data_IF_893366635298
#
_entry.id   IF_893366635298
#
_cell.length_a   1.000
_cell.length_b   1.000
_cell.length_c   1.000
_cell.angle_alpha   90.00
_cell.angle_beta   90.00
_cell.angle_gamma   90.00
#
_symmetry.space_group_name_H-M   'P 1'
#
loop_
_entity.id
_entity.type
_entity.pdbx_description
1 polymer ?
#
# COMPACT_ATOMS: atom_id res chain seq x y z
N UNK A 1 -4.26 14.93 10.92
CA UNK A 1 -4.32 15.18 10.21
C UNK A 1 -4.06 14.09 8.66
N UNK A 2 -5.02 14.06 8.24
CA UNK A 2 -5.02 12.44 7.26
C UNK A 2 -3.42 12.49 6.27
N UNK A 3 -3.11 11.68 6.30
CA UNK A 3 -1.52 11.53 5.33
C UNK A 3 -1.79 10.21 4.61
N UNK A 4 -2.79 9.79 4.27
CA UNK A 4 -2.93 9.14 3.32
C UNK A 4 -3.35 9.59 2.36
N UNK A 5 -3.40 11.18 2.02
CA UNK A 5 -2.93 11.55 0.94
C UNK A 5 -1.90 13.05 1.10
N UNK A 6 -1.29 12.78 2.12
CA UNK A 6 -0.02 13.72 1.80
C UNK A 6 1.24 13.48 0.88
N UNK A 7 1.10 12.71 -0.29
CA UNK A 7 1.92 12.53 -1.02
C UNK A 7 2.39 11.39 -0.21
N UNK A 8 3.20 10.41 -1.60
CA UNK A 8 4.29 9.08 -0.79
C UNK A 8 5.34 9.61 0.04
N UNK A 9 5.18 9.26 1.10
CA UNK A 9 5.96 9.41 2.40
C UNK A 9 6.62 8.16 2.52
N UNK A 10 7.82 7.71 2.21
CA UNK A 10 8.59 6.74 2.72
C UNK A 10 9.37 6.68 4.31
N UNK A 11 8.70 5.91 4.98
CA UNK A 11 9.72 6.17 6.53
C UNK A 11 10.90 5.18 6.04
N UNK A 12 11.91 5.76 7.52
CA UNK A 12 13.04 4.87 6.56
C UNK A 12 13.20 3.60 7.76
N UNK A 13 13.65 2.40 6.99
CA UNK A 13 13.29 1.29 7.34
C UNK A 13 13.74 0.88 8.74
N UNK A 14 14.78 1.49 9.32
CA UNK A 14 15.33 1.41 10.33
C UNK A 14 14.38 2.23 11.67
N UNK A 15 13.41 3.43 11.33
CA UNK A 15 12.66 3.81 12.07
C UNK A 15 11.47 2.70 12.27
N UNK A 16 11.16 1.91 11.37
CA UNK A 16 9.97 0.92 11.77
C UNK A 16 10.78 0.13 12.01
N UNK A 17 12.05 -0.32 12.38
CA UNK A 17 12.54 -1.27 13.19
C UNK A 17 12.39 -0.87 14.76
N UNK A 18 12.91 0.68 14.85
CA UNK A 18 13.08 0.62 16.44
C UNK A 18 11.35 0.94 16.93
N UNK A 19 10.64 1.55 16.22
CA UNK A 19 8.88 1.80 16.53
C UNK A 19 8.91 0.59 16.78
N UNK A 20 8.76 -0.98 16.20
CA UNK A 20 8.93 -2.12 16.73
C UNK A 20 9.63 -2.50 17.90
N UNK A 21 10.55 -2.55 18.11
CA UNK A 21 11.12 -2.48 19.09
C UNK A 21 10.74 -1.84 20.31
N UNK A 22 9.91 -0.73 20.51
CA UNK A 22 9.94 0.22 21.31
C UNK A 22 8.26 -0.60 21.80
N UNK A 23 7.30 -1.28 20.70
CA UNK A 23 6.13 -1.47 20.99
C UNK A 23 6.50 -3.09 21.55
N UNK A 24 7.34 -3.50 21.39
CA UNK A 24 7.91 -4.79 22.00
C UNK A 24 7.99 -4.35 23.74
N UNK A 25 8.85 -3.41 23.42
CA UNK A 25 9.74 -3.21 25.33
C UNK A 25 8.53 -2.58 26.03
N UNK A 26 7.54 -2.10 25.38
CA UNK A 26 6.40 -1.22 26.04
C UNK A 26 5.33 -2.09 26.38
N UNK A 27 5.00 -3.11 25.70
CA UNK A 27 3.82 -4.32 25.55
C UNK A 27 2.75 -3.44 24.44
N UNK A 28 2.83 -2.80 23.70
CA UNK A 28 2.11 -1.63 22.73
C UNK A 28 1.87 -2.49 21.81
N UNK A 29 0.44 -2.62 21.65
CA UNK A 29 0.61 -3.10 20.24
C UNK A 29 0.94 -2.40 18.64
N UNK A 30 1.20 -2.86 17.73
CA UNK A 30 1.79 -2.26 16.34
C UNK A 30 1.07 -2.95 15.23
N UNK A 31 0.11 -1.80 14.97
CA UNK A 31 -1.07 -2.04 13.87
C UNK A 31 -0.37 -0.73 12.48
N UNK A 32 -0.39 -2.41 11.58
CA UNK A 32 0.02 -1.37 10.22
C UNK A 32 -1.00 -1.50 9.04
N UNK A 33 -1.09 -0.50 8.56
CA UNK A 33 -1.93 -0.39 7.67
C UNK A 33 -1.38 -0.45 6.16
N UNK A 34 -1.78 -1.38 6.01
CA UNK A 34 -1.64 -1.87 4.19
C UNK A 34 -2.59 -2.23 3.32
N UNK A 35 -3.74 -1.33 4.07
CA UNK A 35 -4.60 -0.69 2.85
C UNK A 35 -4.55 -0.48 1.45
N UNK A 36 -3.66 0.58 1.31
CA UNK A 36 -2.77 1.05 -0.26
C UNK A 36 -1.61 0.38 -0.29
N UNK A 37 -0.69 0.07 0.17
CA UNK A 37 0.47 -0.48 0.17
C UNK A 37 0.68 -1.94 0.20
N UNK A 38 0.04 -2.35 0.61
CA UNK A 38 -0.06 -4.13 0.76
C UNK A 38 -0.98 -4.59 -0.65
N UNK A 39 -1.20 -5.80 -1.15
CA UNK A 39 -1.07 -6.67 -2.31
C UNK A 39 0.03 -6.32 -3.34
N UNK A 40 1.25 -6.25 -3.22
CA UNK A 40 2.27 -6.24 -3.92
C UNK A 40 2.61 -4.92 -4.60
N UNK A 41 1.63 -3.22 -4.20
CA UNK A 41 1.54 -2.37 -4.80
C UNK A 41 2.83 -1.72 -4.79
N UNK A 42 3.70 -2.26 -3.62
CA UNK A 42 5.30 -1.67 -3.03
C UNK A 42 6.28 -2.48 -4.00
N UNK A 43 5.78 -3.19 -4.32
CA UNK A 43 6.94 -4.65 -5.00
C UNK A 43 6.91 -5.71 -4.02
N UNK A 44 6.84 -5.61 -2.82
CA UNK A 44 6.59 -6.68 -1.99
C UNK A 44 5.09 -6.48 -1.89
N UNK A 45 4.78 -8.44 -1.25
CA UNK A 45 3.25 -8.60 -0.49
C UNK A 45 2.53 -7.31 0.34
N UNK A 46 3.35 -7.09 1.19
CA UNK A 46 3.29 -5.93 2.04
C UNK A 46 4.53 -4.98 2.50
N UNK A 47 4.27 -3.98 2.28
CA UNK A 47 5.19 -2.77 2.60
C UNK A 47 5.90 -3.02 3.81
N UNK A 48 5.63 -3.27 4.95
CA UNK A 48 6.65 -4.17 5.98
C UNK A 48 7.73 -4.85 5.76
N UNK A 49 7.36 -5.56 4.96
CA UNK A 49 8.33 -6.10 4.97
C UNK A 49 9.85 -6.31 4.46
N UNK A 50 10.03 -4.34 3.49
CA UNK A 50 11.19 -3.44 3.46
C UNK A 50 11.84 -3.64 4.84
N UNK A 51 11.04 -3.02 6.08
CA UNK A 51 11.79 -3.09 6.93
C UNK A 51 12.18 -4.63 7.95
N UNK A 52 11.69 -5.93 7.43
CA UNK A 52 11.64 -6.78 8.30
C UNK A 52 11.29 -7.06 9.60
N UNK A 53 10.74 -5.95 9.63
CA UNK A 53 9.32 -6.41 11.01
C UNK A 53 8.18 -7.04 10.46
N UNK A 54 7.78 -7.64 12.14
CA UNK A 54 6.43 -8.39 12.32
C UNK A 54 5.82 -7.48 13.11
N UNK A 55 4.20 -7.20 12.73
CA UNK A 55 3.37 -6.19 12.67
C UNK A 55 2.48 -7.05 13.74
N UNK A 56 1.72 -6.77 15.11
CA UNK A 56 1.12 -7.48 15.60
C UNK A 56 -0.61 -7.78 14.62
N UNK A 57 -0.81 -6.57 14.40
CA UNK A 57 -2.34 -6.54 13.34
C UNK A 57 -1.59 -5.96 11.85
N UNK A 58 -2.48 -6.11 10.84
CA UNK A 58 -2.41 -5.71 9.61
C UNK A 58 -3.77 -5.55 9.26
N UNK A 59 -4.09 -4.04 8.87
CA UNK A 59 -5.01 -3.93 7.65
C UNK A 59 -5.47 -4.11 6.39
N UNK A 60 -6.02 -4.54 5.64
CA UNK A 60 -6.10 -4.88 4.37
C UNK A 60 -7.35 -4.72 3.74
N UNK A 61 -7.33 -4.03 2.24
CA UNK A 61 -9.02 -4.03 1.74
C UNK A 61 -7.95 -3.53 0.51
N UNK A 62 -8.52 -2.32 -0.32
CA UNK A 62 -8.59 -2.41 -2.16
C UNK A 62 -8.03 -3.48 -2.71
N UNK A 63 -7.03 -3.39 -3.11
CA UNK A 63 -6.18 -4.34 -4.16
C UNK A 63 -6.36 -6.14 -3.70
N UNK A 64 -6.71 -5.96 -1.87
CA UNK A 64 -7.66 -7.53 -1.63
C UNK A 64 -8.79 -8.14 -2.57
N UNK A 65 -9.41 -7.09 -2.81
CA UNK A 65 -10.51 -7.71 -3.87
C UNK A 65 -10.37 -6.90 -5.12
N UNK A 66 -9.52 -6.44 -5.69
CA UNK A 66 -9.48 -5.67 -7.25
C UNK A 66 -10.73 -5.75 -7.77
N UNK A 67 -11.48 -4.61 -6.96
CA UNK A 67 -12.48 -3.89 -6.95
C UNK A 67 -13.81 -4.42 -6.43
N UNK A 68 -13.99 -5.64 -5.70
CA UNK A 68 -14.70 -5.81 -5.35
C UNK A 68 -14.58 -5.63 -3.62
N UNK A 69 -15.87 -5.08 -3.11
CA UNK A 69 -15.98 -4.07 -1.62
C UNK A 69 -15.67 -5.56 -1.07
N UNK A 70 -14.61 -5.65 -0.10
CA UNK A 70 -13.73 -6.57 0.72
C UNK A 70 -12.51 -5.74 1.92
N UNK A 71 -12.46 -6.01 2.98
CA UNK A 71 -11.32 -6.18 3.92
C UNK A 71 -11.35 -7.24 4.62
N UNK A 72 -9.75 -6.85 5.46
CA UNK A 72 -9.32 -8.08 6.43
C UNK A 72 -8.42 -7.39 7.26
N UNK A 73 -8.38 -8.32 8.19
CA UNK A 73 -7.24 -8.51 9.14
C UNK A 73 -6.44 -9.63 9.31
N UNK A 74 -4.96 -9.40 9.03
CA UNK A 74 -3.83 -10.63 9.59
C UNK A 74 -4.11 -10.11 11.29
N UNK A 75 -4.07 -10.84 12.27
CA UNK A 75 -3.76 -11.15 13.48
C UNK A 75 -3.06 -12.19 14.29
N UNK A 76 -1.93 -11.52 15.15
CA UNK A 76 -0.89 -12.25 15.50
C UNK A 76 -1.86 -13.17 16.56
N UNK A 77 -1.31 -14.82 16.70
CA UNK A 77 -1.35 -15.34 17.50
C UNK A 77 -1.10 -15.12 19.48
N UNK A 78 -0.93 -14.49 19.51
CA UNK A 78 -0.50 -13.21 20.79
C UNK A 78 -2.45 -13.02 21.09
N UNK A 79 -3.24 -12.72 20.41
CA UNK A 79 -4.56 -12.42 20.40
C UNK A 79 -5.90 -13.72 20.68
N UNK A 80 -5.84 -14.07 21.69
CA UNK A 80 -7.06 -15.33 21.62
C UNK A 80 -8.09 -14.94 21.32
N UNK A 81 -9.26 -15.13 20.03
CA UNK A 81 -9.83 -15.10 19.94
C UNK A 81 -11.19 -15.40 20.78
N UNK A 82 -12.24 -14.49 21.46
CA UNK A 82 -13.34 -14.20 22.40
C UNK A 82 -14.51 -14.69 21.29
N UNK A 83 -15.64 -15.43 21.33
CA UNK A 83 -16.94 -15.06 20.84
C UNK A 83 -17.52 -14.07 20.70
N UNK A 84 -18.24 -13.67 20.19
CA UNK A 84 -18.51 -11.98 19.92
C UNK A 84 -17.45 -10.51 20.27
N UNK A 85 -16.10 -11.04 20.18
CA UNK A 85 -15.51 -9.94 19.75
C UNK A 85 -15.26 -9.62 18.41
N UNK A 86 -15.57 -9.94 17.32
CA UNK A 86 -15.68 -9.68 16.52
C UNK A 86 -17.14 -9.47 15.71
N UNK A 87 -17.77 -8.43 14.84
CA UNK A 87 -19.02 -8.84 14.64
C UNK A 87 -19.20 -8.07 13.28
N UNK A 88 -19.37 -8.52 12.60
CA UNK A 88 -20.09 -7.90 10.79
C UNK A 88 -21.11 -8.70 10.34
N UNK A 89 -21.99 -8.02 9.48
CA UNK A 89 -22.85 -8.74 9.14
C UNK A 89 -22.79 -9.39 7.51
N UNK A 90 -21.75 -8.63 6.69
CA UNK A 90 -21.66 -9.48 5.44
C UNK A 90 -20.14 -10.06 5.49
N UNK A 91 -19.09 -9.89 6.66
CA UNK A 91 -17.85 -10.26 6.80
C UNK A 91 -17.73 -11.83 6.34
N UNK A 92 -16.66 -12.26 5.44
CA UNK A 92 -16.59 -13.74 5.12
C UNK A 92 -17.68 -14.50 4.06
N UNK A 93 -18.49 -13.17 3.49
CA UNK A 93 -19.19 -13.42 2.67
C UNK A 93 -18.81 -14.26 1.38
N UNK A 94 -19.23 -15.46 0.81
CA UNK A 94 -18.59 -16.40 -0.08
C UNK A 94 -18.35 -15.57 -1.57
N UNK A 95 -19.02 -14.49 -2.21
CA UNK A 95 -18.45 -14.35 -3.08
C UNK A 95 -17.28 -13.00 -3.10
N UNK A 96 -17.28 -12.27 -2.04
CA UNK A 96 -15.92 -11.45 -1.69
C UNK A 96 -14.72 -12.77 -1.14
N UNK A 97 -14.82 -13.49 -0.39
CA UNK A 97 -13.72 -14.32 -0.53
C UNK A 97 -13.34 -14.83 -1.69
N UNK A 98 -14.27 -15.39 -2.56
CA UNK A 98 -13.83 -15.93 -3.81
C UNK A 98 -13.25 -14.93 -4.85
N UNK A 99 -13.82 -13.69 -4.41
CA UNK A 99 -12.80 -12.50 -5.52
C UNK A 99 -11.66 -12.61 -4.63
N UNK A 100 -11.46 -12.30 -3.63
CA UNK A 100 -10.13 -11.94 -3.21
C UNK A 100 -9.57 -13.63 -3.75
N UNK A 101 -9.86 -14.75 -2.88
CA UNK A 101 -8.96 -16.34 -3.64
C UNK A 101 -8.67 -15.70 -5.25
N UNK A 102 -9.61 -15.71 -6.00
CA UNK A 102 -9.07 -15.03 -7.33
C UNK A 102 -8.00 -14.04 -7.65
N UNK A 103 -7.83 -13.17 -7.05
CA UNK A 103 -6.50 -11.90 -6.69
C UNK A 103 -5.22 -12.80 -6.60
N UNK A 104 -5.51 -13.57 -5.36
CA UNK A 104 -4.45 -13.90 -4.92
C UNK A 104 -3.67 -14.86 -6.22
N UNK A 105 -4.34 -15.90 -6.79
CA UNK A 105 -4.18 -16.50 -7.58
C UNK A 105 -3.58 -16.28 -9.32
N UNK A 106 -4.37 -14.72 -9.04
CA UNK A 106 -3.76 -14.23 -10.10
C UNK A 106 -2.04 -13.52 -10.22
N UNK A 107 -2.16 -13.06 -9.08
CA UNK A 107 -0.73 -12.36 -8.36
C UNK A 107 0.26 -12.96 -8.29
N UNK A 108 0.55 -14.56 -7.84
CA UNK A 108 1.07 -15.76 -7.76
C UNK A 108 1.56 -16.17 -9.47
N UNK A 109 0.69 -16.57 -10.26
CA UNK A 109 0.45 -16.83 -11.51
C UNK A 109 1.27 -16.40 -12.05
N UNK A 110 0.98 -14.49 -12.08
CA UNK A 110 1.53 -13.89 -13.18
C UNK A 110 3.13 -12.95 -12.67
N UNK A 111 3.33 -13.70 -11.55
CA UNK A 111 4.04 -13.35 -10.55
C UNK A 111 4.22 -11.32 -10.57
N UNK A 112 3.07 -11.05 -10.17
CA UNK A 112 2.66 -9.27 -10.56
C UNK A 112 3.46 -8.33 -9.06
N UNK A 113 3.71 -9.12 -8.06
CA UNK A 113 4.49 -8.48 -7.11
C UNK A 113 6.32 -7.98 -7.77
N UNK A 114 6.74 -9.03 -8.12
CA UNK A 114 7.93 -9.24 -9.28
C UNK A 114 7.86 -8.20 -10.07
N UNK A 115 6.82 -7.82 -10.76
CA UNK A 115 6.53 -7.04 -11.94
C UNK A 115 6.33 -5.25 -11.28
N UNK A 116 6.00 -5.59 -10.43
CA UNK A 116 5.35 -4.25 -9.77
C UNK A 116 7.00 -3.63 -8.76
N UNK A 117 7.92 -4.57 -8.33
CA UNK A 117 9.10 -4.32 -8.31
C UNK A 117 9.70 -3.98 -9.18
N UNK A 118 9.94 -4.39 -10.59
CA UNK A 118 10.68 -4.47 -11.49
C UNK A 118 10.54 -3.07 -11.95
N UNK A 119 9.13 -2.95 -12.73
CA UNK A 119 8.55 -2.21 -13.34
C UNK A 119 8.74 -0.56 -12.48
N UNK A 120 8.04 -0.15 -11.31
CA UNK A 120 8.69 0.99 -10.19
C UNK A 120 9.54 0.78 -10.14
N UNK A 121 10.50 0.37 -10.31
CA UNK A 121 11.85 0.41 -10.20
C UNK A 121 12.20 1.30 -11.76
N UNK A 122 12.60 0.81 -13.04
CA UNK A 122 13.04 1.52 -14.06
C UNK A 122 11.52 2.84 -14.45
N UNK A 123 10.46 2.95 -13.45
CA UNK A 123 10.01 4.27 -13.49
C UNK A 123 10.27 5.21 -13.11
N UNK A 124 10.61 4.63 -11.72
CA UNK A 124 11.04 6.25 -10.44
C UNK A 124 12.57 6.09 -11.73
N UNK A 125 13.45 5.42 -12.20
CA UNK A 125 14.63 6.14 -12.70
C UNK A 125 14.48 6.87 -14.13
N UNK A 126 13.25 6.53 -15.01
CA UNK A 126 13.20 7.20 -15.90
C UNK A 126 12.58 8.65 -15.54
N UNK A 127 11.44 8.46 -14.69
CA UNK A 127 10.82 9.68 -13.80
C UNK A 127 12.20 11.03 -13.86
N UNK A 128 12.82 10.32 -12.91
CA UNK A 128 14.18 10.96 -11.85
C UNK A 128 14.74 11.75 -13.32
N UNK A 129 14.58 11.45 -14.51
CA UNK A 129 15.41 12.43 -15.53
C UNK A 129 14.90 13.44 -16.04
N UNK A 130 13.69 13.57 -16.05
CA UNK A 130 12.73 14.36 -16.67
C UNK A 130 12.65 15.82 -15.70
N UNK A 131 12.68 16.86 -16.74
CA UNK A 131 12.89 18.08 -16.06
C UNK A 131 11.90 18.97 -15.54
N UNK A 132 11.52 19.64 -14.34
CA UNK A 132 10.77 20.08 -14.16
C UNK A 132 10.29 19.48 -13.17
N UNK A 133 10.88 18.11 -12.61
CA UNK A 133 10.52 17.54 -11.47
C UNK A 133 11.47 17.83 -10.35
N UNK A 134 10.70 18.31 -9.35
CA UNK A 134 11.60 18.19 -7.81
C UNK A 134 11.70 17.17 -6.92
N UNK A 135 10.88 16.17 -6.67
CA UNK A 135 10.86 14.98 -6.32
C UNK A 135 10.72 13.71 -6.52
N UNK A 136 11.24 12.61 -6.77
CA UNK A 136 10.50 11.13 -7.01
C UNK A 136 10.96 10.24 -6.02
N UNK A 137 10.13 9.83 -5.39
CA UNK A 137 10.10 8.73 -4.32
C UNK A 137 8.55 7.62 -4.59
N UNK A 138 8.96 6.67 -3.76
CA UNK A 138 8.05 5.55 -4.01
C UNK A 138 8.94 3.78 -4.03
N UNK A 139 7.98 3.20 -4.07
CA UNK A 139 8.38 1.10 -3.75
C UNK A 139 7.38 0.97 -4.54
N UNK A 140 8.14 0.09 -5.66
CA UNK A 140 7.24 -0.65 -6.93
C UNK A 140 6.29 0.07 -7.62
N UNK A 141 5.13 -0.39 -7.78
CA UNK A 141 4.32 0.90 -8.13
C UNK A 141 3.30 2.46 -7.52
N UNK A 142 3.61 2.00 -6.09
CA UNK A 142 3.50 3.36 -5.41
C UNK A 142 4.52 4.80 -5.86
N UNK A 143 4.06 5.46 -6.43
CA UNK A 143 5.04 6.08 -6.41
C UNK A 143 4.45 7.62 -6.47
N UNK A 144 5.52 8.86 -5.75
CA UNK A 144 4.65 9.73 -5.72
C UNK A 144 5.85 10.98 -6.08
N UNK A 145 5.43 11.64 -7.14
CA UNK A 145 5.92 12.93 -8.17
C UNK A 145 6.23 14.16 -7.14
N UNK A 146 6.21 15.02 -6.84
CA UNK A 146 6.83 16.44 -6.28
C UNK A 146 7.29 17.86 -7.69
N UNK A 147 6.07 18.43 -7.93
CA UNK A 147 6.21 19.76 -8.59
C UNK A 147 6.37 20.89 -7.45
N UNK A 148 7.57 22.07 -8.23
CA UNK A 148 7.50 23.28 -7.50
C UNK A 148 6.37 23.94 -7.82
N UNK A 149 5.57 23.70 -8.70
CA UNK A 149 4.26 24.55 -9.34
C UNK A 149 3.40 23.49 -9.33
N UNK A 150 2.11 24.22 -9.55
CA UNK A 150 0.89 23.55 -9.47
C UNK A 150 0.77 22.65 -10.72
N UNK A 151 0.25 21.66 -10.36
CA UNK A 151 0.25 20.68 -11.66
C UNK A 151 -1.26 20.35 -11.95
N UNK A 152 -2.15 21.40 -11.89
CA UNK A 152 -3.25 21.34 -12.59
C UNK A 152 -3.72 20.98 -13.73
N UNK A 153 -2.73 21.83 -14.92
CA UNK A 153 -2.89 21.71 -15.90
C UNK A 153 -2.53 20.54 -16.72
N UNK A 154 -0.91 20.00 -16.06
CA UNK A 154 -0.20 18.80 -16.49
C UNK A 154 -1.62 17.45 -15.98
N UNK A 155 -2.26 17.98 -14.90
CA UNK A 155 -3.32 16.51 -14.74
C UNK A 155 -4.35 16.39 -15.73
N UNK A 156 -4.56 17.90 -15.80
CA UNK A 156 -5.70 17.69 -17.31
C UNK A 156 -5.39 17.31 -18.16
N UNK A 157 -3.95 17.83 -18.75
CA UNK A 157 -3.69 16.82 -20.24
C UNK A 157 -3.60 15.11 -20.03
N UNK A 158 -2.82 14.55 -18.98
CA UNK A 158 -2.50 13.80 -18.52
C UNK A 158 -4.23 12.59 -19.08
N UNK A 159 -4.90 13.42 -18.21
CA UNK A 159 -6.14 12.57 -18.04
C UNK A 159 -7.25 12.82 -19.31
N UNK A 160 -7.29 13.92 -20.04
CA UNK A 160 -8.05 13.68 -21.21
C UNK A 160 -7.41 13.60 -22.55
N UNK A 161 -5.98 13.92 -22.56
CA UNK A 161 -4.97 13.81 -23.69
C UNK A 161 -4.19 12.32 -23.69
N UNK A 162 -3.89 12.28 -22.61
CA UNK A 162 -3.31 10.69 -22.18
C UNK A 162 -4.12 9.99 -21.69
N UNK A 163 -5.24 9.74 -21.33
CA UNK A 163 -5.90 9.46 -20.47
C UNK A 163 -5.45 8.41 -19.53
N UNK A 164 -4.25 8.64 -18.64
CA UNK A 164 -3.28 8.48 -17.66
C UNK A 164 -4.30 9.34 -16.11
N UNK A 165 -4.53 8.14 -15.26
CA UNK A 165 -5.54 8.74 -14.21
C UNK A 165 -4.52 9.07 -13.15
N UNK A 166 -4.34 10.34 -12.31
CA UNK A 166 -3.29 10.50 -11.20
C UNK A 166 -4.25 10.62 -10.21
N UNK A 167 -3.56 9.90 -8.62
CA UNK A 167 -4.16 10.94 -7.55
C UNK A 167 -3.35 12.46 -7.32
N UNK A 168 -4.07 12.94 -6.60
CA UNK A 168 -3.55 14.13 -6.06
C UNK A 168 -2.95 14.47 -4.62
N UNK A 169 -1.81 15.00 -4.14
CA UNK A 169 -1.07 15.34 -2.28
C UNK A 169 -1.25 16.58 -2.11
N UNK A 170 -1.71 17.27 -1.61
CA UNK A 170 -1.29 18.55 -1.19
C UNK A 170 -2.76 19.47 -1.69
N UNK A 171 -2.04 20.36 -1.65
CA UNK A 171 -3.10 21.94 -2.15
C UNK A 171 -1.99 22.95 -2.82
#
# INVERSE_FOLDING_TARGET
>A
RDRGVGGIQLPDDEFLRRLRDICTETGTVLIVDEIQSGYGRSGKFFAHQYAGIRPDIITMAKGMGNGFPIGGLLISPMFTPVYGMLGTTFGGNHLACTAAIAVLDIMEKEALVDNAARVGTWLIEQLKQLPGIKEVRGRGLMIGIEFDESIKELRTSLLFDYKVFTGVAGT
#
